data_IF_111201672062
#
_entry.id   IF_111201672062
#
_cell.length_a   1.000
_cell.length_b   1.000
_cell.length_c   1.000
_cell.angle_alpha   90.00
_cell.angle_beta   90.00
_cell.angle_gamma   90.00
#
_symmetry.space_group_name_H-M   'P 1'
#
loop_
_entity.id
_entity.type
_entity.pdbx_description
1 polymer ?
#
# COMPACT_ATOMS: atom_id res chain seq x y z
N UNK A 1 -23.21 -4.53 38.16
CA UNK A 1 -21.90 -5.19 37.07
C UNK A 1 -22.27 -4.70 35.56
N UNK A 2 -23.29 -4.53 35.14
CA UNK A 2 -23.57 -4.08 33.53
C UNK A 2 -22.29 -2.80 33.27
N UNK A 3 -22.38 -1.73 34.03
CA UNK A 3 -22.09 -0.92 33.90
C UNK A 3 -20.26 -0.58 33.73
N UNK A 4 -19.52 -1.77 34.66
CA UNK A 4 -18.01 -1.61 34.33
C UNK A 4 -18.04 -2.63 32.91
N UNK A 5 -18.62 -3.44 32.65
CA UNK A 5 -18.35 -4.41 31.16
C UNK A 5 -18.73 -3.38 30.34
N UNK A 6 -19.28 -2.46 29.99
CA UNK A 6 -19.81 -1.68 28.83
C UNK A 6 -18.35 -0.87 28.71
N UNK A 7 -17.60 -0.33 30.02
CA UNK A 7 -16.58 0.53 30.27
C UNK A 7 -15.12 -0.04 29.79
N UNK A 8 -15.38 -1.27 30.16
CA UNK A 8 -13.86 -2.22 29.96
C UNK A 8 -14.41 -2.37 28.59
N UNK A 9 -15.58 -2.89 27.71
CA UNK A 9 -15.55 -3.32 26.37
C UNK A 9 -14.91 -1.70 25.40
N UNK A 10 -15.29 -0.74 26.17
CA UNK A 10 -15.29 0.82 25.38
C UNK A 10 -13.73 0.94 25.10
N UNK A 11 -13.17 0.36 26.44
CA UNK A 11 -11.91 0.76 26.67
C UNK A 11 -11.12 -0.55 25.43
N UNK A 12 -11.19 -0.96 25.47
CA UNK A 12 -10.47 -2.37 24.38
C UNK A 12 -10.79 -1.89 22.95
N UNK A 13 -12.66 -1.60 22.69
CA UNK A 13 -12.44 -1.20 21.46
C UNK A 13 -11.81 0.02 20.84
N UNK A 14 -11.63 1.30 21.64
CA UNK A 14 -10.75 1.86 21.40
C UNK A 14 -9.49 1.78 20.56
N UNK A 15 -8.52 0.18 21.39
CA UNK A 15 -7.39 0.09 21.44
C UNK A 15 -7.51 -0.38 19.92
N UNK A 16 -8.44 -1.58 19.96
CA UNK A 16 -8.34 -1.72 18.48
C UNK A 16 -8.64 -1.00 17.28
N UNK A 17 -9.44 -0.11 17.29
CA UNK A 17 -9.36 0.89 15.99
C UNK A 17 -7.91 1.47 15.96
N UNK A 18 -7.25 1.97 16.80
CA UNK A 18 -6.17 2.63 16.35
C UNK A 18 -4.84 1.62 16.23
N UNK A 19 -5.02 0.50 16.06
CA UNK A 19 -4.69 -0.58 15.74
C UNK A 19 -4.83 -0.93 14.39
N UNK A 20 -6.19 -1.07 14.12
CA UNK A 20 -6.58 -1.04 12.52
C UNK A 20 -5.84 -0.25 11.47
N UNK A 21 -5.45 0.82 11.61
CA UNK A 21 -4.10 1.42 10.80
C UNK A 21 -2.97 0.82 10.64
N UNK A 22 -2.66 0.28 11.76
CA UNK A 22 -1.29 -1.02 11.54
C UNK A 22 -1.60 -1.94 11.11
N UNK A 23 -2.63 -3.02 11.48
CA UNK A 23 -2.70 -4.28 10.54
C UNK A 23 -3.44 -3.97 9.29
N UNK A 24 -3.57 -2.75 8.65
CA UNK A 24 -3.78 -2.62 7.35
C UNK A 24 -2.56 -2.38 6.30
N UNK A 25 -1.47 -2.75 7.00
CA UNK A 25 -0.06 -2.90 6.04
C UNK A 25 -0.25 -4.10 5.19
N UNK A 26 -1.05 -4.31 4.22
CA UNK A 26 -0.82 -5.43 2.82
C UNK A 26 0.47 -4.97 2.52
N UNK A 27 1.35 -6.05 2.38
CA UNK A 27 2.92 -5.80 1.93
C UNK A 27 3.07 -6.14 0.74
N UNK A 28 2.42 -5.25 0.17
CA UNK A 28 2.24 -5.05 -1.95
C UNK A 28 3.40 -4.96 -1.97
N UNK A 29 4.64 -4.66 -1.69
CA UNK A 29 5.89 -4.03 -1.93
C UNK A 29 6.63 -5.68 -2.04
N UNK A 30 6.29 -6.37 -0.81
CA UNK A 30 6.58 -7.59 -0.64
C UNK A 30 6.19 -8.74 -1.64
N UNK A 31 4.63 -8.68 -2.09
CA UNK A 31 4.23 -9.68 -2.56
C UNK A 31 4.63 -9.38 -4.29
N UNK A 32 4.60 -7.84 -4.77
CA UNK A 32 4.88 -7.94 -5.69
C UNK A 32 6.35 -8.02 -5.88
N UNK A 33 7.35 -7.67 -5.18
CA UNK A 33 8.73 -8.42 -5.65
C UNK A 33 8.57 -9.68 -5.70
N UNK A 34 7.99 -10.78 -5.17
CA UNK A 34 7.83 -12.32 -4.98
C UNK A 34 7.79 -12.47 -6.64
N UNK A 35 6.03 -12.09 -6.72
CA UNK A 35 5.23 -12.01 -8.28
C UNK A 35 6.80 -11.93 -9.80
N UNK A 36 7.39 -10.90 -9.30
CA UNK A 36 8.28 -10.24 -10.26
C UNK A 36 9.30 -11.65 -10.61
N UNK A 37 9.89 -11.57 -9.37
CA UNK A 37 11.13 -12.77 -9.50
C UNK A 37 10.79 -13.95 -9.55
N UNK A 38 9.25 -14.54 -9.92
CA UNK A 38 8.91 -15.82 -10.35
C UNK A 38 9.54 -15.37 -12.15
N UNK A 39 9.28 -14.13 -12.46
CA UNK A 39 9.28 -14.06 -14.19
C UNK A 39 10.56 -13.36 -14.78
N UNK A 40 11.21 -12.55 -14.01
CA UNK A 40 12.53 -11.69 -14.18
C UNK A 40 13.65 -11.55 -13.00
N UNK A 41 14.32 -11.88 -13.39
CA UNK A 41 15.86 -11.11 -12.85
C UNK A 41 15.51 -9.96 -12.14
N UNK A 42 15.21 -9.43 -12.97
CA UNK A 42 15.32 -7.39 -12.43
C UNK A 42 14.37 -7.14 -11.74
N UNK A 43 14.78 -6.14 -10.33
CA UNK A 43 14.23 -6.08 -9.45
C UNK A 43 13.21 -4.75 -9.73
N UNK A 44 12.38 -4.75 -9.14
CA UNK A 44 11.57 -3.41 -9.30
C UNK A 44 11.57 -1.86 -8.61
N UNK A 45 11.54 -1.00 -9.14
CA UNK A 45 12.19 0.59 -8.61
C UNK A 45 10.72 1.17 -8.51
N UNK A 46 10.81 1.90 -7.59
CA UNK A 46 10.11 3.16 -7.13
C UNK A 46 10.59 4.41 -7.54
N UNK A 47 10.08 5.41 -7.89
CA UNK A 47 10.35 6.78 -8.29
C UNK A 47 8.83 7.71 -7.77
N UNK A 48 9.30 8.88 -7.25
CA UNK A 48 8.27 9.62 -6.55
C UNK A 48 8.74 10.65 -7.70
N UNK A 49 7.10 10.72 -8.40
CA UNK A 49 6.94 11.40 -9.89
C UNK A 49 6.50 12.84 -9.60
N UNK A 50 5.81 13.19 -7.99
CA UNK A 50 5.23 14.07 -7.76
C UNK A 50 4.91 14.58 -5.91
N UNK A 51 4.98 15.58 -6.01
CA UNK A 51 4.63 15.92 -4.53
C UNK A 51 3.27 17.12 -4.64
N UNK A 52 2.24 16.48 -4.02
CA UNK A 52 0.94 18.48 -3.74
C UNK A 52 0.59 17.82 -2.57
N UNK A 53 0.06 19.11 -2.70
CA UNK A 53 -0.82 19.76 -1.35
C UNK A 53 -0.32 19.93 -0.43
N UNK A 54 -1.15 21.12 0.89
CA UNK A 54 -0.58 21.39 1.70
C UNK A 54 0.76 21.01 3.17
N UNK A 55 1.69 21.45 3.46
CA UNK A 55 1.99 20.65 4.61
C UNK A 55 1.60 19.71 5.81
N UNK A 56 0.52 20.10 5.71
CA UNK A 56 -0.38 18.95 6.81
C UNK A 56 -1.12 18.18 5.81
N UNK A 57 -1.45 17.92 4.44
CA UNK A 57 -1.83 16.96 3.65
C UNK A 57 -1.06 16.71 3.01
N UNK A 58 0.42 16.53 2.55
CA UNK A 58 0.72 16.98 1.18
C UNK A 58 0.84 14.75 0.76
N UNK A 59 0.66 14.86 -0.30
CA UNK A 59 0.19 13.44 -1.44
C UNK A 59 1.48 13.21 -2.12
N UNK A 60 1.89 12.06 -2.05
CA UNK A 60 3.22 11.91 -2.80
C UNK A 60 3.06 10.83 -3.57
N UNK A 61 3.13 11.28 -4.95
CA UNK A 61 3.04 10.10 -6.42
C UNK A 61 4.31 9.37 -6.34
N UNK A 62 4.12 8.60 -6.51
CA UNK A 62 5.11 6.98 -6.80
C UNK A 62 4.53 6.26 -8.00
N UNK A 63 5.35 6.17 -8.66
CA UNK A 63 5.69 5.10 -9.54
C UNK A 63 6.23 3.93 -9.55
N UNK A 64 5.92 2.96 -10.03
CA UNK A 64 6.81 1.31 -9.92
C UNK A 64 6.93 0.83 -11.15
N UNK A 65 8.14 0.68 -11.23
CA UNK A 65 8.83 0.46 -12.79
C UNK A 65 9.83 -0.97 -12.47
N UNK A 66 9.49 -1.58 -13.93
CA UNK A 66 10.31 -2.98 -13.98
C UNK A 66 10.20 -3.04 -15.88
N UNK A 67 11.98 -3.54 -15.73
CA UNK A 67 12.49 -3.10 -17.12
C UNK A 67 12.02 -1.93 -18.28
N UNK A 68 11.97 -0.50 -17.25
CA UNK A 68 12.07 0.77 -18.11
C UNK A 68 10.67 0.89 -18.14
N UNK A 69 9.27 -0.12 -17.93
CA UNK A 69 7.95 -0.19 -17.88
C UNK A 69 7.17 0.04 -16.56
N UNK A 70 6.45 1.58 -16.37
CA UNK A 70 5.83 1.46 -15.27
C UNK A 70 4.42 0.37 -15.54
N UNK A 71 4.84 -0.51 -14.48
CA UNK A 71 4.17 -1.15 -13.40
C UNK A 71 2.61 -0.86 -12.79
N UNK A 72 2.84 0.09 -11.83
CA UNK A 72 1.59 0.88 -11.15
C UNK A 72 1.91 2.29 -10.73
N UNK A 73 0.87 3.08 -10.74
CA UNK A 73 1.44 4.02 -9.90
C UNK A 73 0.10 4.30 -8.73
N UNK A 74 0.81 4.59 -7.64
CA UNK A 74 0.18 4.49 -6.26
C UNK A 74 0.22 6.45 -5.36
N UNK A 75 -0.93 6.47 -5.10
CA UNK A 75 -0.61 8.08 -3.93
C UNK A 75 -0.80 7.95 -2.81
N UNK A 76 -0.25 8.40 -1.38
CA UNK A 76 0.04 8.58 -0.48
C UNK A 76 0.21 9.36 0.47
N UNK A 77 -0.14 9.43 1.82
CA UNK A 77 0.08 10.72 2.38
C UNK A 77 1.64 10.51 2.78
N UNK A 78 2.17 9.44 2.74
CA UNK A 78 3.63 9.19 3.25
C UNK A 78 4.45 8.40 1.84
N UNK A 79 5.48 8.63 1.59
CA UNK A 79 5.90 8.15 0.75
C UNK A 79 5.99 6.23 1.15
N UNK A 80 6.13 5.91 1.87
CA UNK A 80 5.60 4.54 2.14
C UNK A 80 4.05 4.12 1.47
N UNK A 81 3.56 5.03 2.08
CA UNK A 81 1.87 4.43 1.45
C UNK A 81 1.72 4.59 0.40
N UNK A 82 2.58 5.57 -0.09
CA UNK A 82 2.30 5.78 -1.87
C UNK A 82 3.09 4.44 -2.91
N UNK A 83 3.74 4.37 -2.15
CA UNK A 83 5.06 3.11 -2.62
C UNK A 83 3.95 1.62 -2.51
N UNK A 84 3.19 1.48 -1.38
CA UNK A 84 2.62 0.18 -0.68
C UNK A 84 1.08 0.18 -2.26
N UNK A 85 0.34 1.53 -1.95
CA UNK A 85 -0.38 1.92 -3.63
C UNK A 85 0.15 1.66 -4.70
N UNK A 86 1.42 1.65 -4.86
CA UNK A 86 1.84 2.16 -6.04
C UNK A 86 2.12 0.54 -6.33
N UNK A 87 2.48 -0.70 -5.56
CA UNK A 87 2.67 -1.99 -6.04
C UNK A 87 1.46 -2.24 -5.89
N UNK A 88 0.28 -2.33 -5.10
CA UNK A 88 -0.86 -2.86 -5.31
C UNK A 88 -1.63 -2.32 -6.52
N UNK A 89 -2.09 -1.43 -7.25
CA UNK A 89 -1.83 -1.31 -8.80
C UNK A 89 -1.33 -2.02 -9.60
N UNK A 90 0.28 -2.27 -9.47
CA UNK A 90 0.71 -3.32 -10.34
C UNK A 90 0.22 -4.51 -10.49
N UNK A 91 0.63 -4.95 -9.00
CA UNK A 91 0.06 -6.36 -8.82
C UNK A 91 -1.53 -6.59 -9.68
N UNK A 92 -2.40 -5.69 -9.21
CA UNK A 92 -4.21 -5.75 -9.78
C UNK A 92 -3.77 -5.69 -11.61
N UNK A 93 -2.87 -4.78 -12.23
CA UNK A 93 -2.46 -4.68 -13.52
C UNK A 93 -2.35 -6.26 -14.02
N UNK A 94 -1.17 -7.05 -13.28
CA UNK A 94 -0.92 -8.29 -13.72
C UNK A 94 -1.92 -9.01 -13.88
N UNK A 95 -2.53 -8.94 -12.86
CA UNK A 95 -3.55 -10.23 -12.44
C UNK A 95 -4.98 -9.49 -13.62
N UNK A 96 -5.56 -8.69 -14.17
CA UNK A 96 -6.12 -8.10 -15.19
C UNK A 96 -5.32 -8.86 -16.21
N UNK A 97 -4.24 -8.51 -16.89
CA UNK A 97 -3.81 -9.19 -17.86
C UNK A 97 -3.80 -10.81 -18.17
N UNK A 98 -3.60 -11.54 -17.27
CA UNK A 98 -3.60 -12.91 -16.91
C UNK A 98 -4.96 -13.26 -16.95
N UNK A 99 -6.17 -12.71 -16.80
CA UNK A 99 -7.31 -12.92 -16.95
C UNK A 99 -7.73 -12.90 -18.82
N UNK A 100 -7.03 -12.11 -19.62
CA UNK A 100 -7.15 -11.48 -20.66
C UNK A 100 -6.47 -12.71 -21.79
N UNK A 101 -5.81 -13.40 -21.64
CA UNK A 101 -5.20 -14.41 -22.27
C UNK A 101 -5.49 -15.85 -22.02
#
# INVERSE_FOLDING_TARGET
MAAVEKYVLSLMTNVVEEQKNEYKNIDYKTHLQEVIQKTSRIPVSYCITGERGPDHGKEFIVEVHHNGNILGTGIGKSKKEAEQSAAGAAIKHMNSKEAAD
#
